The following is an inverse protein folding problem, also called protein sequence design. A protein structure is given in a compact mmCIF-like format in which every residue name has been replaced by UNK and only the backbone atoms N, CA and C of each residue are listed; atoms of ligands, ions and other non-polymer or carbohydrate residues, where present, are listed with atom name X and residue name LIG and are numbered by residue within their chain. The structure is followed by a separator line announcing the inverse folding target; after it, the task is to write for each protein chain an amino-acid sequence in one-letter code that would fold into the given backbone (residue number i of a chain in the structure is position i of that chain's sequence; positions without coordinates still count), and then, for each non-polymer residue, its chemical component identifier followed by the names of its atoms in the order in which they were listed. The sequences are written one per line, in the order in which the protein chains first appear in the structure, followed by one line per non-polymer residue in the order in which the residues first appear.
data_IF_863378498444
#
_entry.id   IF_863378498444
#
_cell.length_a   1.000
_cell.length_b   1.000
_cell.length_c   1.000
_cell.angle_alpha   90.00
_cell.angle_beta   90.00
_cell.angle_gamma   90.00
#
_symmetry.space_group_name_H-M   'P 1'
#
loop_
_entity.id
_entity.type
_entity.pdbx_description
1 polymer ?
#
# COMPACT_ATOMS: atom_id res chain seq x y z
N UNK A 1 -6.09 -8.83 -14.82
CA UNK A 1 -5.56 -7.47 -14.73
C UNK A 1 -4.75 -7.13 -13.60
N UNK A 2 -4.14 -6.80 -13.55
CA UNK A 2 -3.52 -6.38 -12.01
C UNK A 2 -4.08 -4.33 -11.93
N UNK A 3 -4.62 -4.74 -11.08
CA UNK A 3 -5.20 -3.31 -10.35
C UNK A 3 -4.17 -2.16 -10.07
N UNK A 4 -3.83 -0.99 -9.81
CA UNK A 4 -2.75 -0.28 -9.21
C UNK A 4 -2.74 -0.51 -7.28
N UNK A 5 -4.02 -0.74 -7.10
CA UNK A 5 -3.91 -1.31 -5.63
C UNK A 5 -3.26 -2.30 -5.11
N UNK A 6 -2.95 -3.61 -6.38
CA UNK A 6 -2.88 -4.52 -5.78
C UNK A 6 -1.34 -4.11 -6.01
N UNK A 7 -0.74 -3.38 -6.98
CA UNK A 7 0.65 -3.52 -7.48
C UNK A 7 1.30 -2.62 -5.93
N UNK A 8 0.58 -1.91 -5.32
CA UNK A 8 0.78 -0.93 -3.84
C UNK A 8 1.55 -1.92 -3.07
N UNK A 9 -0.47 -3.09 -2.78
CA UNK A 9 -0.12 -3.90 -1.62
C UNK A 9 1.44 -4.75 -1.88
N UNK A 10 1.80 -5.17 -2.97
CA UNK A 10 3.12 -6.03 -3.28
C UNK A 10 4.04 -5.27 -3.15
N UNK A 11 4.03 -3.84 -3.55
CA UNK A 11 5.68 -3.39 -3.26
C UNK A 11 5.23 -2.81 -1.43
N UNK A 12 4.58 -2.86 -0.77
CA UNK A 12 4.64 -2.96 0.48
C UNK A 12 5.20 -3.70 1.78
N UNK A 13 4.74 -5.06 0.18
CA UNK A 13 5.08 -6.39 1.18
C UNK A 13 6.54 -7.13 0.60
N UNK A 14 7.22 -6.50 -0.08
CA UNK A 14 8.23 -6.97 -0.55
C UNK A 14 9.62 -5.63 -0.35
N UNK A 15 8.94 -4.30 0.48
CA UNK A 15 9.86 -3.50 1.07
C UNK A 15 9.43 -3.49 2.33
N UNK A 16 8.54 -4.12 3.23
CA UNK A 16 8.28 -4.28 4.41
C UNK A 16 7.35 -2.80 4.94
N UNK A 17 8.23 -2.02 5.14
CA UNK A 17 7.74 -0.80 5.61
C UNK A 17 8.01 0.23 4.46
N UNK A 18 7.18 1.28 4.22
CA UNK A 18 6.67 2.35 3.13
C UNK A 18 6.20 3.97 3.52
N UNK A 19 7.14 4.75 2.97
CA UNK A 19 6.38 6.22 2.96
C UNK A 19 5.63 6.19 1.99
N UNK A 20 4.41 7.14 2.70
CA UNK A 20 3.76 7.81 1.42
C UNK A 20 4.39 8.62 0.23
N UNK A 21 5.54 9.25 0.70
CA UNK A 21 6.38 9.80 -0.28
C UNK A 21 7.28 8.83 -1.21
N UNK A 22 7.19 7.40 -0.65
CA UNK A 22 7.92 6.24 -1.72
C UNK A 22 6.88 6.20 -2.80
N UNK A 23 5.93 5.78 -2.16
CA UNK A 23 4.95 4.98 -3.21
C UNK A 23 4.24 6.43 -4.23
N UNK A 24 4.51 7.79 -4.02
CA UNK A 24 4.48 9.08 -5.09
C UNK A 24 5.49 8.50 -5.88
N UNK A 25 6.54 8.88 -5.73
CA UNK A 25 7.79 8.75 -6.37
C UNK A 25 7.72 7.44 -7.21
N UNK A 26 7.66 6.00 -6.77
CA UNK A 26 7.53 5.08 -6.71
C UNK A 26 6.38 4.87 -8.31
N UNK A 27 5.45 4.92 -8.31
CA UNK A 27 4.39 5.06 -8.90
C UNK A 27 3.99 6.43 -10.16
N UNK A 28 4.59 7.62 -9.57
CA UNK A 28 4.24 8.88 -10.54
C UNK A 28 2.54 9.19 -10.21
N UNK A 29 1.82 9.39 -8.79
CA UNK A 29 0.72 9.28 -8.72
C UNK A 29 0.82 10.28 -7.68
N UNK A 30 -0.15 11.27 -7.69
CA UNK A 30 -0.28 12.32 -6.63
C UNK A 30 -0.37 11.67 -4.82
N UNK A 31 -0.12 12.04 -3.72
CA UNK A 31 -0.43 11.58 -2.42
C UNK A 31 -1.72 11.30 -2.53
N UNK A 32 -2.96 12.12 -3.27
CA UNK A 32 -4.34 12.01 -2.64
C UNK A 32 -4.69 10.49 -3.35
N UNK A 33 -3.84 9.94 -4.66
CA UNK A 33 -4.46 8.95 -5.59
C UNK A 33 -3.48 7.47 -4.17
N UNK A 34 -2.75 8.08 -4.22
CA UNK A 34 -1.85 6.71 -3.08
C UNK A 34 -2.63 6.83 -1.98
N UNK A 35 -3.31 7.85 -1.26
CA UNK A 35 -4.08 7.66 0.01
C UNK A 35 -5.15 7.31 0.05
N UNK A 36 -5.73 7.45 -1.16
CA UNK A 36 -6.83 6.88 -1.82
C UNK A 36 -6.83 5.15 -1.27
N UNK A 37 -6.13 4.53 -2.34
CA UNK A 37 -5.56 3.27 -2.97
C UNK A 37 -4.97 2.77 -1.25
N UNK A 38 -4.42 3.47 -0.47
CA UNK A 38 -4.05 2.57 0.63
C UNK A 38 -4.92 2.90 1.73
N UNK A 39 -6.18 3.63 2.02
CA UNK A 39 -7.32 3.42 2.79
C UNK A 39 -8.00 2.09 2.09
N UNK A 40 -8.19 1.69 0.69
CA UNK A 40 -9.09 0.85 0.64
C UNK A 40 -8.56 -0.71 1.28
N UNK A 41 -7.25 -1.08 1.00
CA UNK A 41 -6.16 -2.04 1.87
C UNK A 41 -6.06 -1.85 2.84
N UNK A 42 -6.33 -0.77 3.67
CA UNK A 42 -6.71 -0.23 5.18
C UNK A 42 -7.99 -0.97 5.57
N UNK A 43 -9.12 -0.79 5.17
CA UNK A 43 -10.15 -0.74 5.26
C UNK A 43 -10.23 -2.87 4.83
N UNK A 44 -9.32 -3.20 4.34
CA UNK A 44 -9.64 -4.85 3.85
C UNK A 44 -8.90 -5.21 4.98
N UNK A 45 -7.98 -4.20 5.91
CA UNK A 45 -7.21 -5.11 6.78
C UNK A 45 -5.86 -5.93 5.98
N UNK A 46 -5.57 -5.30 5.21
CA UNK A 46 -4.36 -5.43 4.01
C UNK A 46 -2.98 -4.78 4.23
N UNK A 47 -3.37 -3.25 4.92
CA UNK A 47 -2.39 -2.60 5.19
C UNK A 47 -2.53 -2.03 6.99
N UNK A 48 -1.39 -1.53 7.49
CA UNK A 48 -1.76 -1.13 8.06
C UNK A 48 -0.73 0.39 8.59
N UNK A 49 -0.93 1.41 9.23
CA UNK A 49 0.03 2.47 9.44
C UNK A 49 0.81 2.30 10.83
N UNK A 50 2.15 2.07 11.12
CA UNK A 50 2.36 2.10 12.24
C UNK A 50 2.99 3.32 12.83
N UNK A 51 2.96 4.11 12.23
CA UNK A 51 3.67 5.63 12.17
C UNK A 51 3.04 6.78 11.32
N UNK A 52 2.75 7.78 11.54
CA UNK A 52 2.20 8.59 10.82
C UNK A 52 2.82 8.84 9.19
N UNK A 53 2.13 8.63 7.95
CA UNK A 53 2.66 8.67 7.12
C UNK A 53 3.57 7.36 6.55
N UNK A 54 3.55 6.20 7.23
CA UNK A 54 4.62 4.92 7.27
C UNK A 54 3.27 3.73 6.82
N UNK A 55 3.71 2.91 6.05
CA UNK A 55 2.52 1.80 5.84
C UNK A 55 3.40 0.62 5.96
N UNK A 56 2.92 -0.22 6.41
CA UNK A 56 3.50 -1.84 6.25
C UNK A 56 1.97 -2.55 5.99
N UNK A 57 2.60 -3.77 5.54
CA UNK A 57 2.04 -5.14 5.56
C UNK A 57 0.66 -5.52 6.90
N UNK A 58 -0.56 -6.25 6.88
CA UNK A 58 -0.48 -6.84 7.92
C UNK A 58 -0.33 -8.49 7.93
N UNK A 59 -0.15 -9.45 8.97
CA UNK A 59 -0.21 -10.63 8.51
C UNK A 59 -1.11 -11.25 8.24
N UNK A 60 -1.60 -10.76 7.44
CA UNK A 60 -3.37 -11.15 6.99
C UNK A 60 -3.04 -12.11 5.48
N UNK A 61 -2.83 -13.30 5.39
CA UNK A 61 -2.91 -14.36 4.58
C UNK A 61 -3.54 -13.86 3.49
N UNK A 62 -2.98 -13.43 1.63
CA UNK A 62 -3.98 -12.71 0.80
C UNK A 62 -3.58 -14.09 -0.33
N UNK A 63 -4.62 -14.51 -1.05
CA UNK A 63 -4.27 -15.51 -2.46
C UNK A 63 -3.98 -14.26 -3.03
N UNK A 64 -2.44 -14.36 -3.66
CA UNK A 64 -2.26 -14.22 -5.13
C UNK A 64 -2.38 -14.70 -6.49
N UNK A 65 -4.07 -14.69 -6.82
CA UNK A 65 -4.43 -15.43 -8.05
C UNK A 65 -4.74 -14.69 -8.93
#
# INVERSE_FOLDING_TARGET
MMTRIKSIYLFILEKGTVSTKDLVEEFGITQRTVQRDLNVLSYNNLVKSPNRGYWTTTGKKVKVS
#
